data_IF_965093292095
#
_entry.id   IF_965093292095
#
_cell.length_a   1.000
_cell.length_b   1.000
_cell.length_c   1.000
_cell.angle_alpha   90.00
_cell.angle_beta   90.00
_cell.angle_gamma   90.00
#
_symmetry.space_group_name_H-M   'P 1'
#
loop_
_entity.id
_entity.type
_entity.pdbx_description
1 polymer ?
#
# COMPACT_ATOMS: atom_id res chain seq x y z
N UNK A 1 -29.11 14.43 59.16
CA UNK A 1 -27.68 13.57 58.96
C UNK A 1 -27.22 12.80 60.46
N UNK A 2 -27.20 13.77 61.52
CA UNK A 2 -26.49 12.76 62.84
C UNK A 2 -27.08 11.72 63.50
N UNK A 3 -28.92 11.94 63.25
CA UNK A 3 -29.45 10.76 63.40
C UNK A 3 -29.44 9.73 62.46
N UNK A 4 -29.07 9.63 61.37
CA UNK A 4 -28.92 9.26 60.10
C UNK A 4 -27.93 8.33 60.27
N UNK A 5 -26.85 8.67 60.83
CA UNK A 5 -25.47 8.50 60.61
C UNK A 5 -25.02 7.07 62.18
N UNK A 6 -26.27 7.54 63.12
CA UNK A 6 -26.22 7.16 64.39
C UNK A 6 -27.13 5.97 63.98
N UNK A 7 -28.49 6.18 63.43
CA UNK A 7 -28.94 4.75 62.83
C UNK A 7 -28.34 3.24 62.58
N UNK A 8 -27.69 3.81 61.63
CA UNK A 8 -26.38 2.85 60.61
C UNK A 8 -25.41 2.36 61.00
N UNK A 9 -25.00 3.72 62.42
CA UNK A 9 -23.60 2.52 63.15
C UNK A 9 -24.18 1.83 64.14
N UNK A 10 -25.75 2.29 64.21
CA UNK A 10 -26.73 1.10 64.99
C UNK A 10 -26.68 -0.56 64.48
N UNK A 11 -27.58 -0.37 63.30
CA UNK A 11 -27.45 -1.33 62.52
C UNK A 11 -26.80 -2.15 62.37
N UNK A 12 -25.02 -1.57 61.42
CA UNK A 12 -23.86 -2.30 61.20
C UNK A 12 -23.48 -2.48 62.45
N UNK A 13 -23.54 -2.16 63.81
CA UNK A 13 -23.08 -3.21 64.51
C UNK A 13 -23.90 -4.06 65.37
N UNK A 14 -25.52 -4.23 65.23
CA UNK A 14 -25.85 -5.66 65.59
C UNK A 14 -26.00 -6.25 64.36
N UNK A 15 -26.13 -6.05 63.06
CA UNK A 15 -25.43 -6.87 61.75
C UNK A 15 -24.53 -6.99 60.70
N UNK A 16 -23.34 -7.19 62.00
CA UNK A 16 -22.21 -7.02 61.30
C UNK A 16 -21.98 -7.88 59.41
N UNK A 17 -22.57 -9.11 59.76
CA UNK A 17 -22.08 -9.87 58.56
C UNK A 17 -23.38 -9.33 57.08
N UNK A 18 -24.80 -9.06 57.77
CA UNK A 18 -25.59 -8.12 56.82
C UNK A 18 -25.59 -7.15 56.13
N UNK A 19 -24.24 -6.46 56.94
CA UNK A 19 -23.87 -5.25 56.49
C UNK A 19 -22.98 -4.94 55.57
N UNK A 20 -22.08 -6.27 55.46
CA UNK A 20 -20.40 -6.36 55.03
C UNK A 20 -22.01 -7.11 53.54
N UNK A 21 -22.43 -7.90 53.35
CA UNK A 21 -23.06 -8.05 52.41
C UNK A 21 -24.55 -7.41 51.75
N UNK A 22 -24.98 -6.38 52.20
CA UNK A 22 -25.52 -5.01 51.40
C UNK A 22 -24.44 -4.27 51.03
N UNK A 23 -23.22 -4.13 51.59
CA UNK A 23 -22.29 -2.78 51.15
C UNK A 23 -21.48 -4.04 49.81
N UNK A 24 -21.45 -5.29 49.76
CA UNK A 24 -21.06 -5.86 48.62
C UNK A 24 -21.65 -6.00 47.56
N UNK A 25 -23.38 -5.94 48.04
CA UNK A 25 -24.29 -5.83 46.97
C UNK A 25 -24.09 -4.27 46.54
N UNK A 26 -24.16 -3.26 47.30
CA UNK A 26 -23.94 -1.85 46.29
C UNK A 26 -23.06 -1.61 45.96
N UNK A 27 -21.86 -2.35 46.07
CA UNK A 27 -20.82 -1.72 45.56
C UNK A 27 -21.19 -2.35 44.12
N UNK A 28 -21.55 -3.87 43.87
CA UNK A 28 -21.25 -4.64 42.45
C UNK A 28 -22.71 -3.67 42.20
N UNK A 29 -23.59 -3.44 42.40
CA UNK A 29 -25.01 -2.53 41.73
C UNK A 29 -24.05 -1.21 41.36
N UNK A 30 -23.24 -0.66 42.01
CA UNK A 30 -23.05 0.31 41.66
C UNK A 30 -21.43 0.40 40.87
N UNK A 31 -21.43 -0.77 40.51
CA UNK A 31 -20.08 -0.15 39.38
C UNK A 31 -20.24 -1.67 38.20
N UNK A 32 -21.87 -2.38 38.19
CA UNK A 32 -22.84 -2.32 37.38
C UNK A 32 -23.37 -1.67 36.73
N UNK A 33 -23.83 -0.34 37.38
CA UNK A 33 -24.61 0.85 36.84
C UNK A 33 -23.51 1.61 35.96
N UNK A 34 -22.32 1.64 36.66
CA UNK A 34 -21.17 2.60 35.78
C UNK A 34 -21.03 1.94 34.98
N UNK A 35 -20.71 1.00 34.86
CA UNK A 35 -20.59 0.28 33.39
C UNK A 35 -21.14 0.44 32.63
N UNK A 36 -22.90 0.27 32.94
CA UNK A 36 -23.57 0.67 31.72
C UNK A 36 -23.70 1.67 31.32
N UNK A 37 -23.53 3.14 32.15
CA UNK A 37 -23.55 4.38 31.62
C UNK A 37 -22.02 4.24 30.67
N UNK A 38 -21.00 3.65 30.97
CA UNK A 38 -20.05 3.93 29.78
C UNK A 38 -19.75 3.58 29.07
N UNK A 39 -20.49 2.54 28.39
CA UNK A 39 -20.75 2.07 27.45
C UNK A 39 -21.94 2.38 26.57
N UNK A 40 -23.02 3.25 27.22
CA UNK A 40 -24.13 3.62 26.28
C UNK A 40 -23.16 5.29 26.10
N UNK A 41 -22.65 5.88 27.21
CA UNK A 41 -22.12 7.02 26.33
C UNK A 41 -20.86 6.69 25.92
N UNK A 42 -20.66 5.40 25.23
CA UNK A 42 -19.37 5.57 23.73
C UNK A 42 -20.17 4.89 22.42
N UNK A 43 -21.63 4.93 22.77
CA UNK A 43 -22.29 4.26 21.49
C UNK A 43 -22.64 5.94 20.56
N UNK A 44 -22.26 5.42 19.37
CA UNK A 44 -22.42 6.48 18.05
C UNK A 44 -24.01 7.31 18.28
N UNK A 45 -24.91 6.21 19.01
CA UNK A 45 -26.12 7.27 19.42
C UNK A 45 -25.96 8.34 20.49
N UNK A 46 -25.07 8.18 21.62
CA UNK A 46 -24.63 9.14 22.70
C UNK A 46 -23.62 10.39 21.47
N UNK A 47 -23.03 9.89 20.58
CA UNK A 47 -22.07 11.00 20.46
C UNK A 47 -23.02 11.68 19.05
N UNK A 48 -24.45 11.43 18.59
CA UNK A 48 -25.13 12.29 17.44
C UNK A 48 -25.51 13.28 18.43
N UNK A 49 -25.88 13.00 19.70
CA UNK A 49 -26.88 14.32 20.36
C UNK A 49 -26.21 15.60 20.47
N UNK A 50 -24.39 15.40 19.79
CA UNK A 50 -23.81 16.97 19.78
C UNK A 50 -23.23 16.80 18.05
N UNK A 51 -23.60 15.56 17.56
CA UNK A 51 -23.28 15.82 16.15
C UNK A 51 -24.55 14.98 15.47
N UNK A 52 -25.66 16.28 15.44
CA UNK A 52 -26.85 15.99 14.75
C UNK A 52 -27.05 16.17 13.13
N UNK A 53 -25.83 16.57 12.58
CA UNK A 53 -25.81 16.92 11.36
C UNK A 53 -25.80 16.05 9.88
N UNK A 54 -26.45 16.34 9.21
CA UNK A 54 -26.76 15.59 7.59
C UNK A 54 -25.75 15.65 6.69
N UNK A 55 -25.05 16.56 6.68
CA UNK A 55 -24.46 17.08 5.42
C UNK A 55 -22.77 16.29 5.53
N UNK A 56 -21.41 16.73 4.99
CA UNK A 56 -20.11 16.08 5.12
C UNK A 56 -19.03 16.75 6.03
N UNK A 57 -19.72 18.15 6.41
CA UNK A 57 -19.06 18.80 6.93
C UNK A 57 -19.04 18.89 8.63
N UNK A 58 -18.48 19.85 9.64
CA UNK A 58 -18.67 19.45 10.74
C UNK A 58 -20.05 19.06 11.59
N UNK A 59 -20.11 18.50 12.44
CA UNK A 59 -21.21 18.52 13.22
C UNK A 59 -21.84 17.44 12.74
N UNK A 60 -21.51 16.57 11.26
CA UNK A 60 -21.80 15.60 10.61
C UNK A 60 -21.32 14.43 10.64
N UNK A 61 -20.58 14.31 11.76
CA UNK A 61 -19.61 12.58 11.66
C UNK A 61 -20.16 11.69 11.79
N UNK A 62 -21.18 11.33 12.20
CA UNK A 62 -21.84 10.26 13.24
C UNK A 62 -22.74 10.47 11.58
N UNK A 63 -23.49 11.04 10.93
CA UNK A 63 -24.13 10.52 9.75
C UNK A 63 -23.17 10.06 8.40
N UNK A 64 -21.78 10.90 8.60
CA UNK A 64 -20.77 9.97 7.36
C UNK A 64 -20.64 9.12 7.63
N UNK A 65 -19.92 8.77 9.16
CA UNK A 65 -19.39 7.25 9.26
C UNK A 65 -21.00 6.55 9.42
N UNK A 66 -21.86 6.53 9.31
CA UNK A 66 -22.70 5.55 9.55
C UNK A 66 -23.03 4.94 7.87
N UNK A 67 -23.20 5.65 6.55
CA UNK A 67 -22.43 5.45 5.49
C UNK A 67 -21.22 4.74 5.11
N UNK A 68 -20.34 4.76 5.93
CA UNK A 68 -18.73 3.96 5.16
C UNK A 68 -18.80 2.70 5.67
N UNK A 69 -17.74 1.92 5.47
CA UNK A 69 -17.62 0.44 5.70
C UNK A 69 -17.45 0.03 6.95
N UNK A 70 -16.68 0.57 7.40
CA UNK A 70 -16.40 0.80 8.80
C UNK A 70 -17.86 0.81 9.84
N UNK A 71 -18.84 1.38 9.32
CA UNK A 71 -20.23 1.44 10.37
C UNK A 71 -21.04 0.33 10.17
N UNK A 72 -20.73 -0.40 8.67
CA UNK A 72 -20.65 -1.86 8.69
C UNK A 72 -20.36 -3.05 9.56
N UNK A 73 -19.25 -2.60 9.53
CA UNK A 73 -17.87 -3.72 9.87
C UNK A 73 -18.18 -3.75 11.40
N UNK A 74 -19.14 -2.17 11.76
CA UNK A 74 -19.42 -2.88 13.34
C UNK A 74 -18.48 -1.74 14.04
N UNK A 75 -17.53 -1.33 13.15
CA UNK A 75 -16.24 -0.74 14.23
C UNK A 75 -17.09 1.01 14.47
N UNK A 76 -16.67 1.59 16.05
CA UNK A 76 -17.86 2.60 16.44
C UNK A 76 -16.76 3.71 16.66
N UNK A 77 -17.46 4.73 16.97
CA UNK A 77 -16.77 5.86 16.77
C UNK A 77 -15.43 5.74 17.99
N UNK A 78 -15.59 5.43 19.26
CA UNK A 78 -14.60 5.58 19.91
C UNK A 78 -13.68 3.99 19.78
N UNK A 79 -13.94 3.33 18.64
CA UNK A 79 -12.87 2.01 17.99
C UNK A 79 -11.82 2.74 17.68
N UNK A 80 -11.71 4.11 16.77
CA UNK A 80 -11.26 4.87 15.83
C UNK A 80 -10.74 5.79 17.22
N UNK A 81 -11.26 6.47 17.81
CA UNK A 81 -10.53 7.83 18.53
C UNK A 81 -10.28 7.62 20.14
N UNK A 82 -10.21 6.36 20.17
CA UNK A 82 -9.74 5.77 21.36
C UNK A 82 -8.64 4.55 21.50
N UNK A 83 -7.19 4.75 21.88
CA UNK A 83 -6.19 4.46 21.69
C UNK A 83 -6.72 2.02 22.17
N UNK A 84 -5.58 1.42 21.81
CA UNK A 84 -6.19 -0.28 22.12
C UNK A 84 -5.42 -0.40 23.97
N UNK A 85 -6.57 -0.79 24.15
CA UNK A 85 -6.34 -1.52 25.62
C UNK A 85 -7.55 -0.46 26.48
N UNK A 86 -7.19 -0.77 28.05
CA UNK A 86 -8.44 -0.22 29.10
C UNK A 86 -7.92 0.87 29.31
N UNK A 87 -6.53 1.44 29.13
CA UNK A 87 -5.96 2.67 29.20
C UNK A 87 -6.13 3.59 28.77
N UNK A 88 -6.18 3.03 27.02
CA UNK A 88 -6.33 3.96 25.85
C UNK A 88 -7.99 4.57 26.48
N UNK A 89 -8.72 3.39 25.86
CA UNK A 89 -10.44 3.81 26.64
C UNK A 89 -10.48 4.46 28.14
N UNK A 90 -9.58 4.86 29.20
CA UNK A 90 -9.77 5.54 30.41
C UNK A 90 -9.67 7.17 29.77
N UNK A 91 -8.74 6.90 28.61
CA UNK A 91 -7.87 8.12 28.26
C UNK A 91 -9.02 9.36 27.27
N UNK A 92 -10.00 8.21 26.74
CA UNK A 92 -10.64 8.79 25.69
C UNK A 92 -12.23 8.90 26.08
N UNK A 93 -12.25 8.17 27.53
CA UNK A 93 -13.23 8.92 28.61
C UNK A 93 -12.96 10.23 29.19
N UNK A 94 -11.97 10.44 29.75
CA UNK A 94 -11.33 11.62 30.50
C UNK A 94 -11.33 12.77 29.27
N UNK A 95 -10.95 12.34 27.99
CA UNK A 95 -10.68 13.17 27.05
C UNK A 95 -11.98 13.59 26.70
N UNK A 96 -13.62 12.79 26.43
CA UNK A 96 -14.67 13.15 26.17
C UNK A 96 -15.61 13.96 27.51
N UNK A 97 -15.08 13.84 28.66
CA UNK A 97 -15.64 14.68 29.78
C UNK A 97 -15.27 16.24 29.18
N UNK A 98 -14.12 16.77 29.11
CA UNK A 98 -13.62 18.10 28.38
C UNK A 98 -14.28 18.24 27.12
N UNK A 99 -14.27 17.32 26.54
CA UNK A 99 -15.48 17.48 25.19
C UNK A 99 -16.91 18.17 25.61
N UNK A 100 -17.30 17.36 26.53
CA UNK A 100 -18.50 17.89 27.38
C UNK A 100 -18.93 19.35 27.93
N UNK A 101 -17.73 19.40 28.69
CA UNK A 101 -17.66 20.78 29.04
C UNK A 101 -17.32 22.02 27.89
N UNK A 102 -16.86 21.56 26.95
CA UNK A 102 -16.64 22.23 25.64
C UNK A 102 -18.13 22.43 25.34
N UNK A 103 -18.82 21.94 24.79
CA UNK A 103 -20.32 21.33 24.74
C UNK A 103 -21.35 22.46 25.71
N UNK A 104 -21.06 22.55 26.75
CA UNK A 104 -21.83 23.17 28.16
C UNK A 104 -21.44 24.86 27.72
N UNK A 105 -20.55 24.60 28.13
CA UNK A 105 -19.77 26.31 28.50
C UNK A 105 -18.98 27.12 27.49
N UNK A 106 -19.13 26.53 26.22
CA UNK A 106 -18.21 27.04 25.37
C UNK A 106 -19.34 27.67 24.26
N UNK A 107 -19.19 29.06 23.22
CA UNK A 107 -19.97 29.35 22.20
C UNK A 107 -19.52 28.26 21.04
N UNK A 108 -20.76 28.03 20.23
CA UNK A 108 -20.94 27.63 19.30
C UNK A 108 -19.99 28.20 17.67
N UNK A 109 -19.33 29.36 17.70
CA UNK A 109 -18.37 29.46 16.92
C UNK A 109 -16.88 28.84 17.37
N UNK A 110 -16.55 28.62 18.82
CA UNK A 110 -15.75 27.96 19.16
C UNK A 110 -15.59 26.43 18.58
N UNK A 111 -16.93 26.25 18.55
CA UNK A 111 -16.78 24.42 18.25
C UNK A 111 -16.95 24.45 16.68
N UNK A 112 -17.51 25.06 16.37
CA UNK A 112 -17.44 25.19 15.07
C UNK A 112 -15.65 25.09 14.90
N UNK A 113 -15.00 26.40 15.42
CA UNK A 113 -13.56 26.50 14.97
C UNK A 113 -12.97 24.79 15.18
N UNK A 114 -13.34 24.41 16.06
CA UNK A 114 -12.42 23.29 16.43
C UNK A 114 -12.67 22.18 15.59
N UNK A 115 -14.12 22.23 15.26
CA UNK A 115 -14.04 21.00 14.57
C UNK A 115 -13.85 21.03 12.98
N UNK A 116 -14.00 22.18 12.47
CA UNK A 116 -13.51 22.69 11.26
C UNK A 116 -11.55 22.44 11.00
N UNK A 117 -11.27 22.76 12.35
CA UNK A 117 -9.83 22.64 12.41
C UNK A 117 -9.66 20.77 12.08
N UNK A 118 -9.73 19.78 12.69
CA UNK A 118 -10.33 18.61 12.00
C UNK A 118 -10.74 17.72 10.54
N UNK A 119 -11.36 19.30 10.37
CA UNK A 119 -11.89 19.01 8.91
C UNK A 119 -10.77 19.29 7.72
N UNK A 120 -10.22 20.28 7.85
CA UNK A 120 -9.17 21.19 7.26
C UNK A 120 -7.79 20.60 7.55
N UNK A 121 -7.20 20.16 8.16
CA UNK A 121 -6.00 20.10 9.40
C UNK A 121 -5.77 18.44 9.26
N UNK A 122 -4.64 17.56 8.07
CA UNK A 122 -4.72 16.44 8.14
C UNK A 122 -3.72 15.66 9.73
N UNK A 123 -2.74 16.97 10.16
CA UNK A 123 -1.64 16.77 11.36
C UNK A 123 -2.15 16.84 12.24
N UNK A 124 -3.47 17.55 12.22
CA UNK A 124 -4.71 18.04 13.75
C UNK A 124 -5.21 16.76 14.08
N UNK A 125 -6.10 16.23 12.51
CA UNK A 125 -7.06 15.06 12.89
C UNK A 125 -5.63 14.20 13.26
N UNK A 126 -4.58 13.93 12.81
CA UNK A 126 -4.19 12.84 13.30
C UNK A 126 -3.47 12.22 14.74
N UNK A 127 -3.66 13.60 15.61
CA UNK A 127 -3.79 13.58 16.93
C UNK A 127 -4.68 13.11 17.77
N UNK A 128 -6.21 13.39 16.85
CA UNK A 128 -7.39 12.49 17.63
C UNK A 128 -8.02 11.14 16.71
N UNK A 129 -6.67 10.83 15.82
CA UNK A 129 -7.22 9.57 15.46
C UNK A 129 -5.66 9.22 15.10
N UNK A 130 -4.87 8.26 16.17
CA UNK A 130 -3.43 7.87 15.69
C UNK A 130 -3.44 6.71 15.08
N UNK A 131 -2.39 6.86 14.51
CA UNK A 131 -2.40 5.69 12.76
C UNK A 131 -2.38 4.40 14.19
N UNK A 132 -1.88 4.24 15.51
CA UNK A 132 -1.56 2.57 16.19
C UNK A 132 -3.00 2.08 15.95
N UNK A 133 -4.34 3.22 16.10
CA UNK A 133 -5.62 2.84 16.12
C UNK A 133 -5.82 1.53 15.09
N UNK A 134 -5.37 2.29 13.69
CA UNK A 134 -5.46 1.56 12.44
C UNK A 134 -4.92 0.63 12.21
N UNK A 135 -3.92 0.54 12.87
CA UNK A 135 -2.92 -0.53 12.73
C UNK A 135 -2.62 -1.82 13.17
N UNK A 136 -3.80 -1.31 14.68
CA UNK A 136 -3.88 -2.35 15.09
C UNK A 136 -4.94 -3.55 15.04
N UNK A 137 -6.01 -3.13 14.48
CA UNK A 137 -6.77 -3.55 12.74
C UNK A 137 -6.31 -4.13 11.78
N UNK A 138 -5.21 -3.56 10.96
CA UNK A 138 -4.74 -3.86 9.66
C UNK A 138 -3.69 -4.44 9.63
N UNK A 139 -3.18 -4.59 10.79
CA UNK A 139 -1.82 -5.26 10.66
C UNK A 139 -1.62 -6.30 11.75
N UNK A 140 -1.44 -7.57 11.61
CA UNK A 140 -0.90 -8.49 12.37
C UNK A 140 0.43 -8.36 13.61
N UNK A 141 0.97 -7.56 12.78
CA UNK A 141 2.40 -7.53 13.83
C UNK A 141 2.57 -6.52 14.47
N UNK A 142 1.46 -5.85 14.53
CA UNK A 142 1.32 -3.94 15.49
C UNK A 142 -0.30 -4.45 16.04
N UNK A 143 -1.31 -5.65 16.04
CA UNK A 143 -1.68 -6.04 16.91
C UNK A 143 -1.28 -6.62 18.05
N UNK A 144 -0.86 -7.68 17.56
CA UNK A 144 0.26 -9.05 18.58
C UNK A 144 1.07 -8.24 19.29
N UNK A 145 2.01 -7.33 18.81
CA UNK A 145 2.92 -6.24 19.38
C UNK A 145 2.11 -5.59 20.94
N UNK A 146 0.90 -4.83 20.70
CA UNK A 146 0.17 -4.08 21.27
C UNK A 146 -0.46 -4.88 22.16
N UNK A 147 -1.15 -6.51 22.13
CA UNK A 147 -2.10 -6.90 22.96
C UNK A 147 -0.58 -7.70 24.13
N UNK A 148 0.45 -8.01 23.40
CA UNK A 148 1.46 -8.46 25.06
C UNK A 148 1.97 -7.46 25.75
N UNK A 149 1.93 -5.94 24.94
CA UNK A 149 2.47 -4.65 25.86
C UNK A 149 1.33 -4.16 26.78
N UNK A 150 0.08 -4.07 26.28
CA UNK A 150 -1.23 -3.61 27.05
C UNK A 150 -2.23 -4.70 27.35
N UNK A 151 -2.50 -4.50 28.44
CA UNK A 151 -4.08 -4.64 29.18
C UNK A 151 -5.51 -4.45 28.48
N UNK A 152 -5.78 -5.28 27.46
CA UNK A 152 -7.08 -5.22 26.63
C UNK A 152 -8.19 -5.24 27.25
N UNK A 153 -8.37 -6.15 28.38
CA UNK A 153 -9.68 -5.97 29.16
C UNK A 153 -9.55 -6.52 30.44
N UNK A 154 -10.48 -5.99 31.40
CA UNK A 154 -10.37 -6.60 32.98
C UNK A 154 -12.02 -7.19 33.08
N UNK A 155 -12.49 -8.79 32.61
CA UNK A 155 -13.31 -9.28 33.17
C UNK A 155 -15.14 -8.96 32.35
N UNK A 156 -14.66 -7.84 31.65
CA UNK A 156 -15.56 -7.24 30.66
C UNK A 156 -14.77 -6.45 29.08
N UNK A 157 -15.96 -6.77 28.11
CA UNK A 157 -15.19 -6.52 26.39
C UNK A 157 -15.68 -4.90 26.90
N UNK A 158 -15.30 -3.93 26.65
CA UNK A 158 -15.61 -2.79 26.68
C UNK A 158 -16.00 -2.02 24.96
N UNK A 159 -14.94 -2.23 24.17
CA UNK A 159 -15.41 -1.67 22.54
C UNK A 159 -14.76 -3.06 21.95
N UNK A 160 -15.25 -3.55 20.03
CA UNK A 160 -15.27 -3.62 19.68
C UNK A 160 -13.09 -4.07 19.50
N UNK A 161 -12.42 -2.81 19.02
CA UNK A 161 -11.27 -2.40 19.12
C UNK A 161 -10.52 -3.39 20.02
N UNK A 162 -10.80 -3.32 21.17
CA UNK A 162 -10.57 -4.11 22.67
C UNK A 162 -10.58 -5.88 22.16
N UNK A 163 -10.99 -5.98 21.45
CA UNK A 163 -11.33 -7.54 21.22
C UNK A 163 -10.92 -8.12 20.12
N UNK A 164 -10.00 -6.74 19.21
CA UNK A 164 -9.38 -7.46 17.51
C UNK A 164 -8.32 -8.73 18.35
N UNK A 165 -8.35 -9.56 17.85
CA UNK A 165 -7.34 -10.84 17.27
C UNK A 165 -6.87 -10.97 16.24
N UNK A 166 -5.91 -10.34 15.91
CA UNK A 166 -5.05 -10.40 14.08
C UNK A 166 -4.08 -11.96 14.51
N UNK A 167 -4.37 -13.23 13.26
CA UNK A 167 -5.07 -12.78 12.12
C UNK A 167 -6.56 -13.17 11.53
N UNK A 168 -6.72 -13.92 12.88
CA UNK A 168 -8.39 -14.26 12.89
C UNK A 168 -9.08 -13.08 12.33
N UNK A 169 -9.40 -12.19 13.05
CA UNK A 169 -10.35 -10.95 12.60
C UNK A 169 -10.11 -10.33 11.41
N UNK A 170 -9.10 -10.75 10.75
CA UNK A 170 -8.83 -10.00 9.58
C UNK A 170 -9.26 -10.36 8.28
N UNK A 171 -9.00 -11.61 8.61
CA UNK A 171 -9.17 -13.35 7.96
C UNK A 171 -10.20 -13.61 7.59
N UNK A 172 -10.90 -13.52 8.33
CA UNK A 172 -12.72 -13.64 8.92
C UNK A 172 -13.27 -12.64 7.84
N UNK A 173 -13.03 -11.77 7.98
CA UNK A 173 -13.41 -10.19 7.04
C UNK A 173 -12.96 -9.54 5.72
N UNK A 174 -12.06 -11.28 5.02
CA UNK A 174 -11.38 -10.82 3.91
C UNK A 174 -10.25 -9.54 3.90
N UNK A 175 -10.10 -9.01 4.93
CA UNK A 175 -9.15 -8.10 5.02
C UNK A 175 -7.60 -8.23 4.84
N UNK A 176 -6.27 -7.95 4.51
CA UNK A 176 -5.54 -7.73 4.07
C UNK A 176 -4.40 -7.09 5.31
N UNK A 177 -3.03 -7.50 5.48
CA UNK A 177 -2.27 -7.48 6.31
C UNK A 177 -1.28 -6.37 5.70
N UNK A 178 -1.64 -4.55 5.71
CA UNK A 178 -1.17 -3.71 5.01
C UNK A 178 -0.14 -3.67 4.98
N UNK A 179 0.78 -4.13 5.51
CA UNK A 179 2.43 -4.09 5.41
C UNK A 179 3.25 -5.34 5.01
N UNK A 180 2.11 -6.41 4.96
CA UNK A 180 2.96 -8.12 4.59
C UNK A 180 2.13 -8.58 3.35
N UNK A 181 0.82 -8.39 3.25
CA UNK A 181 -0.09 -9.24 1.94
C UNK A 181 -0.22 -8.41 0.77
N UNK A 182 0.29 -9.17 -0.30
CA UNK A 182 0.27 -8.32 -1.81
C UNK A 182 -0.84 -7.72 -2.46
N UNK A 183 -0.68 -6.67 -2.62
CA UNK A 183 -1.75 -5.62 -3.02
C UNK A 183 -2.24 -6.02 -4.46
N UNK A 184 -3.49 -6.30 -4.88
CA UNK A 184 -3.84 -6.48 -5.96
C UNK A 184 -4.29 -5.78 -6.85
N UNK A 185 -3.91 -4.06 -6.33
CA UNK A 185 -4.17 -2.79 -7.55
C UNK A 185 -2.87 -2.73 -8.31
N UNK A 186 -2.63 -1.89 -9.10
CA UNK A 186 -1.95 -1.32 -10.11
C UNK A 186 -1.06 -0.71 -9.35
N UNK A 187 -1.66 -0.18 -7.98
CA UNK A 187 -1.19 1.02 -7.07
C UNK A 187 -0.79 0.42 -5.77
N UNK A 188 0.80 -0.10 -5.23
CA UNK A 188 1.25 -0.21 -3.91
C UNK A 188 1.80 0.59 -3.42
N UNK A 189 0.90 1.78 -2.63
CA UNK A 189 2.32 3.17 -1.89
C UNK A 189 3.27 2.08 -1.15
N UNK A 190 3.45 0.92 -0.95
CA UNK A 190 3.84 0.39 0.51
C UNK A 190 3.76 1.40 1.88
N UNK A 191 2.82 1.19 2.34
CA UNK A 191 2.25 1.56 3.48
C UNK A 191 3.35 2.14 5.00
N UNK A 192 4.28 0.49 4.82
CA UNK A 192 5.46 0.51 5.72
C UNK A 192 6.65 1.60 4.98
N UNK A 193 7.14 1.82 3.86
CA UNK A 193 7.70 3.14 3.89
C UNK A 193 7.50 4.26 4.01
N UNK A 194 6.67 4.53 3.87
CA UNK A 194 5.62 5.87 4.18
C UNK A 194 5.47 6.22 5.55
N UNK A 195 5.34 5.22 6.13
CA UNK A 195 4.96 5.44 8.11
C UNK A 195 6.58 5.49 8.81
N UNK A 196 7.49 4.76 8.06
CA UNK A 196 9.00 4.82 8.75
C UNK A 196 9.44 5.87 8.13
N UNK A 197 8.86 6.34 7.40
CA UNK A 197 9.34 7.99 6.86
C UNK A 197 8.63 9.25 7.73
N UNK A 198 7.93 9.07 8.63
CA UNK A 198 7.14 9.36 9.50
C UNK A 198 5.87 9.83 9.21
N UNK A 199 5.38 9.81 7.87
CA UNK A 199 3.93 9.41 7.95
C UNK A 199 2.82 9.07 8.84
N UNK A 200 1.66 9.75 8.93
CA UNK A 200 0.54 9.25 9.40
C UNK A 200 -0.31 8.63 8.79
N UNK A 201 -1.48 8.10 8.88
CA UNK A 201 -2.39 7.51 8.14
C UNK A 201 -3.64 8.83 7.50
N UNK A 202 -3.12 9.71 8.35
CA UNK A 202 -4.20 10.72 7.96
C UNK A 202 -3.60 11.66 7.32
N UNK A 203 -2.38 11.69 6.99
CA UNK A 203 -2.15 12.61 5.71
C UNK A 203 -2.50 12.05 4.34
N UNK A 204 -3.03 10.95 4.37
CA UNK A 204 -3.28 10.64 2.85
C UNK A 204 -5.38 9.94 3.09
N UNK A 205 -5.26 8.93 3.88
CA UNK A 205 -6.76 9.14 4.38
C UNK A 205 -7.60 9.83 5.46
N UNK A 206 -7.08 11.00 4.70
CA UNK A 206 -7.83 12.13 5.41
C UNK A 206 -9.76 12.16 5.06
N UNK A 207 -10.14 12.21 6.36
CA UNK A 207 -11.82 12.17 6.06
C UNK A 207 -12.15 11.11 6.07
N UNK A 208 -11.19 9.69 6.00
CA UNK A 208 -11.56 8.63 5.44
C UNK A 208 -13.21 8.27 5.51
N UNK A 209 -13.88 7.99 7.00
CA UNK A 209 -15.20 8.13 7.72
C UNK A 209 -15.77 9.40 7.90
N UNK A 210 -15.59 10.20 7.11
CA UNK A 210 -16.21 11.81 7.43
C UNK A 210 -16.58 12.30 6.26
N UNK A 211 -15.77 12.45 5.17
CA UNK A 211 -16.02 12.31 3.51
C UNK A 211 -17.37 12.00 3.00
N UNK A 212 -18.40 11.73 3.86
CA UNK A 212 -19.33 10.76 3.56
C UNK A 212 -19.44 9.78 2.35
N UNK A 213 -18.26 9.09 1.68
CA UNK A 213 -18.30 8.11 0.81
C UNK A 213 -18.06 6.36 1.47
N UNK A 214 -18.96 5.48 1.02
CA UNK A 214 -18.64 4.37 1.59
C UNK A 214 -17.70 3.97 1.70
N UNK A 215 -16.44 4.14 0.66
CA UNK A 215 -15.09 3.55 0.71
C UNK A 215 -14.66 4.84 0.43
N UNK A 216 -13.39 5.51 1.38
CA UNK A 216 -12.99 6.68 0.49
C UNK A 216 -11.54 6.10 0.36
N UNK A 217 -11.49 6.14 -1.26
CA UNK A 217 -10.30 6.04 -1.92
C UNK A 217 -8.70 7.61 -1.51
N UNK A 218 -7.76 7.30 -2.09
CA UNK A 218 -6.71 8.25 -2.04
C UNK A 218 -6.61 8.56 -3.17
N UNK A 219 -6.58 10.33 -3.30
CA UNK A 219 -6.85 10.66 -4.56
C UNK A 219 -5.49 10.78 -4.77
N UNK A 220 -4.95 10.04 -6.30
CA UNK A 220 -3.98 9.70 -6.90
C UNK A 220 -2.71 11.32 -7.47
N UNK A 221 -3.21 12.40 -7.08
CA UNK A 221 -3.11 13.72 -7.32
C UNK A 221 -2.40 13.82 -5.80
N UNK A 222 -2.66 13.47 -4.93
CA UNK A 222 -1.60 13.30 -3.52
C UNK A 222 -0.69 13.13 -3.89
N UNK A 223 -0.38 12.04 -4.08
CA UNK A 223 0.42 11.25 -4.28
C UNK A 223 1.65 11.91 -5.11
N UNK A 224 1.45 12.55 -6.11
CA UNK A 224 2.25 13.06 -7.12
C UNK A 224 2.69 14.68 -6.23
N UNK A 225 2.49 15.16 -5.79
CA UNK A 225 2.57 16.63 -5.32
C UNK A 225 3.24 16.47 -4.55
N UNK A 226 2.82 15.40 -2.84
CA UNK A 226 3.89 15.37 -1.95
C UNK A 226 5.41 15.25 -2.65
N UNK A 227 5.26 14.30 -3.71
CA UNK A 227 6.57 13.37 -3.92
C UNK A 227 7.40 14.32 -4.84
N UNK A 228 6.56 15.24 -5.73
CA UNK A 228 7.04 16.48 -6.35
C UNK A 228 7.70 17.51 -5.42
N UNK A 229 6.89 18.12 -4.42
CA UNK A 229 7.57 18.75 -3.42
C UNK A 229 8.14 18.82 -2.81
N UNK A 230 8.72 17.01 -2.51
CA UNK A 230 9.81 16.87 -1.61
C UNK A 230 10.99 16.19 -2.17
N UNK A 231 11.10 16.27 -3.77
CA UNK A 231 11.82 15.38 -4.61
C UNK A 231 13.35 15.51 -4.27
N UNK A 232 13.78 16.81 -3.54
CA UNK A 232 14.97 16.97 -3.06
C UNK A 232 15.56 16.15 -1.38
N UNK A 233 14.72 15.80 -1.06
CA UNK A 233 14.71 14.85 0.29
C UNK A 233 13.77 13.37 0.01
N UNK A 234 13.22 12.97 -0.98
CA UNK A 234 12.68 11.40 -1.18
C UNK A 234 13.43 11.38 -2.71
N UNK A 235 14.36 10.59 -2.12
CA UNK A 235 14.80 9.40 -3.62
C UNK A 235 13.88 8.70 -3.78
N UNK A 236 13.24 8.23 -4.87
CA UNK A 236 12.72 7.03 -5.33
C UNK A 236 13.68 6.13 -5.57
N UNK A 237 13.90 4.71 -5.08
CA UNK A 237 14.35 3.77 -5.34
C UNK A 237 14.54 3.48 -6.37
N UNK A 238 15.72 3.44 -7.53
CA UNK A 238 15.98 2.72 -8.91
C UNK A 238 14.88 1.47 -9.02
N UNK A 239 14.46 1.15 -10.00
CA UNK A 239 13.35 0.20 -9.95
C UNK A 239 14.20 -1.18 -11.02
N UNK A 240 14.86 -2.05 -10.71
CA UNK A 240 15.54 -3.07 -11.70
C UNK A 240 14.68 -3.71 -11.68
N UNK A 241 14.01 -4.18 -13.39
CA UNK A 241 13.53 -4.77 -13.60
C UNK A 241 13.83 -6.24 -14.61
N UNK A 242 13.74 -7.15 -14.51
CA UNK A 242 14.44 -8.64 -14.97
C UNK A 242 15.07 -9.26 -13.91
N UNK A 243 16.43 -10.37 -14.23
CA UNK A 243 17.30 -11.04 -13.80
C UNK A 243 18.38 -11.03 -14.56
N UNK A 244 20.05 -11.04 -13.82
CA UNK A 244 20.99 -11.51 -14.39
C UNK A 244 21.12 -10.49 -15.49
N UNK A 245 22.02 -11.05 -16.66
CA UNK A 245 23.10 -10.08 -16.97
C UNK A 245 21.57 -9.17 -17.91
N UNK A 246 20.17 -9.57 -18.25
CA UNK A 246 19.33 -9.07 -18.77
C UNK A 246 18.63 -8.22 -18.11
N UNK A 247 18.75 -7.81 -16.23
CA UNK A 247 18.49 -7.08 -16.15
C UNK A 247 18.67 -5.30 -16.51
N UNK A 248 17.33 -4.33 -16.33
CA UNK A 248 18.03 -2.96 -16.44
C UNK A 248 17.01 -2.42 -15.41
N UNK A 249 18.17 -0.91 -14.98
CA UNK A 249 18.05 -0.18 -13.99
C UNK A 249 17.59 0.79 -14.25
N UNK A 250 16.06 0.94 -13.78
CA UNK A 250 14.86 2.00 -14.22
C UNK A 250 15.00 3.36 -13.13
N UNK A 251 15.77 4.66 -13.30
CA UNK A 251 16.15 5.55 -12.14
C UNK A 251 14.35 6.94 -12.37
N UNK A 252 14.09 6.55 -11.13
CA UNK A 252 12.96 7.36 -11.16
C UNK A 252 13.19 8.90 -10.81
N UNK A 253 14.46 9.36 -10.16
CA UNK A 253 14.55 10.62 -9.90
C UNK A 253 15.80 10.88 -11.31
N UNK A 254 16.00 10.30 -12.15
CA UNK A 254 16.05 11.38 -13.69
C UNK A 254 14.84 11.52 -14.30
N UNK A 255 13.87 10.63 -14.73
CA UNK A 255 13.11 10.68 -15.31
C UNK A 255 11.91 11.72 -14.67
N UNK A 256 11.60 11.98 -13.13
CA UNK A 256 11.08 12.94 -12.44
C UNK A 256 11.42 13.98 -12.70
N UNK A 257 12.69 14.16 -13.03
CA UNK A 257 13.03 15.95 -13.27
C UNK A 257 12.62 15.62 -15.26
N UNK A 258 11.78 15.60 -15.62
CA UNK A 258 11.59 15.53 -16.95
C UNK A 258 9.77 15.49 -17.08
N UNK A 259 9.42 14.53 -16.22
CA UNK A 259 7.85 13.84 -16.60
C UNK A 259 7.30 13.70 -15.26
N UNK A 260 6.29 14.50 -15.05
CA UNK A 260 5.18 13.85 -14.14
C UNK A 260 4.91 12.55 -13.78
N UNK A 261 4.53 12.26 -12.89
CA UNK A 261 3.91 10.57 -12.36
C UNK A 261 3.19 10.41 -13.60
N UNK A 262 2.10 10.84 -13.73
CA UNK A 262 0.48 10.69 -14.49
C UNK A 262 1.54 10.30 -16.00
N UNK A 263 2.29 11.10 -16.61
CA UNK A 263 2.91 10.44 -17.62
C UNK A 263 3.18 8.67 -17.97
N UNK A 264 3.77 8.26 -16.78
CA UNK A 264 4.31 6.51 -16.53
C UNK A 264 2.72 6.31 -16.26
N UNK A 265 2.63 6.80 -15.08
CA UNK A 265 1.67 6.15 -14.50
C UNK A 265 -0.03 6.36 -14.30
N UNK A 266 -1.09 5.46 -14.41
CA UNK A 266 -0.99 4.01 -14.28
C UNK A 266 -0.84 3.59 -16.21
N UNK A 267 -1.03 4.42 -17.12
CA UNK A 267 -1.06 3.91 -18.18
C UNK A 267 -0.19 3.11 -19.11
N UNK A 268 1.10 3.43 -18.72
CA UNK A 268 1.97 2.56 -19.43
C UNK A 268 2.79 1.85 -18.25
N UNK A 269 2.71 2.02 -16.87
CA UNK A 269 3.33 1.55 -15.51
C UNK A 269 2.54 1.15 -14.46
N UNK A 270 1.92 0.07 -14.12
CA UNK A 270 1.76 0.35 -12.83
C UNK A 270 2.76 0.81 -11.67
N UNK A 271 2.14 1.90 -11.04
CA UNK A 271 2.85 1.93 -9.24
C UNK A 271 2.64 0.68 -8.42
N UNK A 272 3.53 -0.27 -9.04
CA UNK A 272 4.00 -1.58 -8.59
C UNK A 272 4.85 -2.26 -8.78
N UNK A 273 5.64 -2.27 -7.84
CA UNK A 273 7.29 -3.27 -8.06
C UNK A 273 6.92 -4.60 -8.37
N UNK A 274 7.64 -5.36 -10.26
CA UNK A 274 7.18 -6.61 -10.47
C UNK A 274 5.87 -6.31 -11.52
N UNK A 275 4.92 -4.69 -11.26
CA UNK A 275 3.48 -5.11 -11.75
C UNK A 275 4.01 -5.30 -13.61
N UNK A 276 4.50 -4.82 -14.41
CA UNK A 276 5.13 -5.06 -15.55
C UNK A 276 5.75 -6.46 -16.09
N UNK A 277 5.33 -7.05 -17.06
CA UNK A 277 5.59 -7.90 -17.55
C UNK A 277 6.41 -7.59 -19.06
N UNK A 278 7.84 -7.05 -18.91
CA UNK A 278 8.22 -6.98 -20.37
C UNK A 278 9.22 -8.18 -20.89
N UNK A 279 8.72 -8.38 -22.13
CA UNK A 279 9.83 -9.14 -23.26
C UNK A 279 10.24 -8.99 -24.04
N UNK A 280 10.87 -8.89 -24.41
CA UNK A 280 11.65 -8.01 -25.89
C UNK A 280 11.12 -7.77 -26.95
N UNK A 281 9.56 -8.99 -26.60
CA UNK A 281 8.81 -7.77 -28.28
C UNK A 281 8.42 -6.54 -28.03
N UNK A 282 8.30 -6.07 -26.72
CA UNK A 282 8.39 -4.67 -26.72
C UNK A 282 9.15 -3.54 -27.19
N UNK A 283 10.36 -4.62 -27.24
CA UNK A 283 11.85 -3.60 -27.89
C UNK A 283 11.40 -3.18 -29.25
N UNK A 284 10.68 -3.71 -29.94
CA UNK A 284 10.23 -2.56 -31.32
C UNK A 284 9.00 -2.45 -31.85
N UNK A 285 8.25 -2.60 -30.41
CA UNK A 285 6.86 -1.53 -30.52
C UNK A 285 6.83 -0.44 -29.32
N UNK A 286 6.28 0.32 -30.12
CA UNK A 286 6.47 1.91 -29.39
C UNK A 286 5.17 1.25 -27.82
N UNK A 287 5.52 0.93 -26.60
CA UNK A 287 5.13 0.09 -25.78
C UNK A 287 5.86 0.25 -24.23
N UNK A 288 6.24 0.60 -23.47
CA UNK A 288 6.41 0.61 -22.27
C UNK A 288 7.83 1.60 -22.34
N UNK A 289 9.28 1.33 -22.55
CA UNK A 289 10.27 2.11 -22.25
C UNK A 289 10.35 3.27 -23.99
N UNK A 290 9.51 1.49 -25.07
CA UNK A 290 9.52 2.04 -26.23
C UNK A 290 8.85 2.89 -26.62
N UNK A 291 7.58 3.38 -26.03
CA UNK A 291 6.73 4.68 -26.01
C UNK A 291 7.90 6.00 -26.45
N UNK A 292 8.89 5.96 -25.80
CA UNK A 292 9.47 7.15 -25.87
C UNK A 292 10.64 7.25 -26.35
N UNK A 293 11.49 5.83 -25.66
CA UNK A 293 12.56 5.29 -26.45
C UNK A 293 12.87 4.57 -27.67
N UNK A 294 12.15 5.19 -28.81
CA UNK A 294 12.05 4.56 -29.87
C UNK A 294 12.66 5.61 -31.48
N UNK A 295 13.64 5.95 -30.47
CA UNK A 295 14.40 7.00 -31.96
C UNK A 295 14.46 7.77 -32.45
N UNK A 296 12.30 8.45 -31.93
CA UNK A 296 12.10 9.95 -32.33
C UNK A 296 12.14 10.82 -31.56
N UNK A 297 11.44 9.83 -30.28
CA UNK A 297 11.19 10.66 -29.15
C UNK A 297 12.34 10.73 -28.05
N UNK A 298 13.28 9.87 -27.90
CA UNK A 298 14.07 9.81 -27.49
C UNK A 298 15.03 8.81 -28.18
N UNK A 299 16.79 8.89 -27.83
CA UNK A 299 17.56 7.94 -28.81
C UNK A 299 17.59 6.96 -27.39
N UNK A 300 18.18 5.64 -28.11
CA UNK A 300 18.20 4.32 -27.43
C UNK A 300 19.13 3.64 -27.79
N UNK A 301 20.46 2.73 -27.09
CA UNK A 301 21.38 2.28 -27.37
C UNK A 301 21.15 0.45 -26.11
N UNK A 302 21.30 0.21 -26.53
CA UNK A 302 21.02 -1.59 -25.45
C UNK A 302 21.81 -1.53 -23.97
N UNK A 303 23.21 -0.84 -23.85
CA UNK A 303 24.05 -0.93 -23.15
C UNK A 303 23.59 0.25 -22.21
N UNK A 304 23.43 1.59 -22.73
CA UNK A 304 22.26 2.20 -21.97
C UNK A 304 21.06 2.26 -20.45
N UNK A 305 20.32 1.18 -20.98
CA UNK A 305 19.49 0.60 -20.62
C UNK A 305 19.69 -1.01 -19.52
N UNK A 306 20.54 -2.01 -20.20
CA UNK A 306 20.86 -3.00 -19.67
C UNK A 306 22.64 -3.25 -19.42
N UNK A 307 22.90 -3.45 -18.36
CA UNK A 307 24.03 -3.78 -17.29
C UNK A 307 25.29 -4.35 -17.99
N UNK A 308 24.31 -5.62 -18.97
CA UNK A 308 24.84 -6.66 -19.71
C UNK A 308 24.20 -7.09 -20.46
N UNK A 309 24.16 -7.01 -22.04
CA UNK A 309 23.62 -6.99 -23.14
C UNK A 309 23.56 -8.41 -23.44
N UNK A 310 21.89 -8.85 -23.14
CA UNK A 310 21.97 -10.54 -23.16
C UNK A 310 22.08 -10.89 -24.58
N UNK A 311 23.78 -11.72 -24.44
CA UNK A 311 24.00 -12.18 -25.74
C UNK A 311 24.01 -13.47 -25.23
N UNK A 312 23.65 -14.76 -26.23
CA UNK A 312 24.40 -16.20 -26.25
C UNK A 312 25.86 -16.29 -25.99
N UNK A 313 26.09 -16.66 -24.48
CA UNK A 313 27.62 -16.85 -24.59
C UNK A 313 28.33 -18.39 -25.31
N UNK A 314 27.48 -19.04 -25.25
CA UNK A 314 27.31 -20.78 -26.08
C UNK A 314 26.71 -20.69 -27.12
N UNK A 315 27.06 -20.98 -28.08
CA UNK A 315 27.00 -21.07 -29.90
C UNK A 315 25.46 -21.24 -29.77
N UNK A 316 24.31 -20.67 -30.40
CA UNK A 316 23.41 -21.15 -31.05
C UNK A 316 23.26 -22.52 -32.20
N UNK A 317 22.83 -23.34 -32.20
CA UNK A 317 23.18 -24.80 -32.83
C UNK A 317 22.00 -24.70 -33.53
N UNK A 318 22.02 -24.98 -34.23
CA UNK A 318 21.07 -25.32 -35.74
C UNK A 318 21.33 -26.82 -36.23
N UNK A 319 20.03 -27.80 -35.99
CA UNK A 319 20.01 -28.73 -36.27
C UNK A 319 19.18 -29.30 -37.49
N UNK A 320 20.20 -30.03 -38.07
CA UNK A 320 18.91 -30.53 -39.84
C UNK A 320 18.98 -32.08 -39.63
N UNK A 321 18.00 -32.57 -40.59
CA UNK A 321 18.03 -33.81 -40.99
C UNK A 321 19.05 -34.26 -42.15
N UNK A 322 19.65 -34.88 -41.78
CA UNK A 322 20.89 -35.58 -42.88
C UNK A 322 21.99 -34.36 -43.06
N UNK A 323 22.43 -33.54 -42.23
CA UNK A 323 23.48 -32.68 -41.96
C UNK A 323 24.07 -32.43 -40.73
N UNK A 324 25.22 -32.09 -40.61
CA UNK A 324 25.92 -31.95 -39.45
C UNK A 324 25.34 -30.60 -38.74
N UNK A 325 25.77 -30.47 -37.31
CA UNK A 325 25.15 -29.11 -36.42
C UNK A 325 25.84 -27.73 -37.24
N UNK A 326 24.86 -27.04 -37.14
CA UNK A 326 25.38 -25.36 -37.63
C UNK A 326 25.23 -24.53 -35.86
N UNK A 327 26.96 -24.42 -35.50
CA UNK A 327 26.95 -23.76 -34.63
C UNK A 327 27.40 -22.26 -34.92
N UNK A 328 26.31 -21.10 -34.25
CA UNK A 328 26.44 -19.95 -34.83
C UNK A 328 27.22 -19.36 -33.69
N UNK A 329 27.89 -18.45 -33.73
CA UNK A 329 28.94 -17.67 -32.50
C UNK A 329 28.49 -16.57 -32.45
N UNK A 330 27.66 -16.13 -31.46
CA UNK A 330 27.22 -14.88 -31.09
C UNK A 330 28.04 -14.17 -30.73
N UNK A 331 28.71 -14.72 -29.81
CA UNK A 331 30.05 -13.44 -29.40
C UNK A 331 30.96 -12.86 -30.64
N UNK A 332 31.50 -13.97 -30.90
CA UNK A 332 32.08 -13.57 -32.20
C UNK A 332 31.63 -12.34 -33.08
N UNK A 333 30.07 -12.62 -33.76
CA UNK A 333 29.75 -11.86 -34.45
C UNK A 333 29.56 -10.27 -33.89
N UNK A 334 28.98 -10.46 -32.63
CA UNK A 334 28.94 -9.17 -31.88
C UNK A 334 29.18 -8.48 -31.34
N UNK A 335 30.50 -8.93 -31.58
CA UNK A 335 32.14 -8.10 -31.18
C UNK A 335 32.31 -7.41 -32.68
N UNK A 336 32.13 -7.83 -33.94
CA UNK A 336 32.42 -7.50 -35.22
C UNK A 336 31.41 -6.38 -36.00
N UNK A 337 30.10 -6.85 -34.91
CA UNK A 337 28.97 -6.16 -35.91
C UNK A 337 27.85 -5.36 -35.31
N UNK A 338 26.99 -3.99 -35.28
CA UNK A 338 26.38 -4.12 -34.15
C UNK A 338 24.99 -4.81 -33.92
N UNK A 339 23.86 -4.81 -32.88
CA UNK A 339 22.94 -5.89 -32.80
C UNK A 339 21.60 -5.38 -33.75
N UNK A 340 21.56 -4.01 -34.24
CA UNK A 340 20.89 -3.34 -35.34
C UNK A 340 21.16 -4.18 -37.13
N UNK A 341 22.56 -4.53 -37.28
CA UNK A 341 22.70 -4.76 -38.38
C UNK A 341 22.37 -6.14 -38.20
N UNK A 342 21.51 -7.19 -37.26
CA UNK A 342 21.08 -8.51 -37.80
C UNK A 342 19.75 -8.59 -37.12
N UNK A 343 19.38 -7.53 -35.62
CA UNK A 343 18.41 -7.44 -35.04
C UNK A 343 17.23 -6.80 -35.48
N UNK A 344 16.04 -6.30 -35.35
CA UNK A 344 15.31 -7.47 -35.34
C UNK A 344 14.98 -8.31 -36.80
N UNK A 345 15.47 -7.86 -37.72
CA UNK A 345 15.25 -8.13 -38.76
C UNK A 345 16.34 -8.66 -39.48
N UNK A 346 17.04 -9.57 -39.95
CA UNK A 346 16.35 -10.69 -40.46
C UNK A 346 16.30 -11.76 -39.36
N UNK A 347 16.53 -11.97 -37.92
CA UNK A 347 16.83 -12.67 -37.21
C UNK A 347 16.06 -11.85 -35.83
N UNK A 348 14.60 -12.57 -35.46
CA UNK A 348 14.28 -12.18 -34.20
C UNK A 348 14.97 -12.37 -32.61
N UNK A 349 15.23 -11.66 -31.76
CA UNK A 349 16.01 -12.57 -30.80
C UNK A 349 15.33 -13.37 -29.58
N UNK A 350 15.12 -14.12 -30.75
CA UNK A 350 14.67 -15.48 -29.93
C UNK A 350 15.20 -16.93 -30.94
N UNK A 351 15.97 -17.85 -29.72
CA UNK A 351 16.72 -18.81 -30.69
C UNK A 351 15.78 -19.91 -31.43
N UNK A 352 15.90 -20.29 -32.86
CA UNK A 352 15.24 -21.14 -33.69
C UNK A 352 14.21 -20.47 -33.79
N UNK A 353 13.36 -19.35 -33.66
CA UNK A 353 11.96 -18.52 -34.46
C UNK A 353 12.42 -18.50 -35.28
N UNK A 354 13.33 -17.73 -36.41
CA UNK A 354 13.49 -17.97 -38.10
C UNK A 354 13.88 -18.83 -38.43
N UNK A 355 13.37 -19.52 -38.93
CA UNK A 355 13.21 -20.44 -39.66
C UNK A 355 14.27 -20.15 -40.86
N UNK A 356 15.42 -20.68 -41.86
CA UNK A 356 16.47 -20.49 -42.84
C UNK A 356 16.53 -21.57 -43.55
N UNK A 357 16.91 -21.32 -44.81
CA UNK A 357 17.17 -22.13 -45.83
C UNK A 357 18.55 -21.67 -46.66
N UNK A 358 18.66 -22.91 -47.07
CA UNK A 358 20.06 -22.65 -47.88
C UNK A 358 19.78 -22.17 -49.33
N UNK A 359 18.53 -21.97 -49.93
CA UNK A 359 18.42 -21.75 -51.28
C UNK A 359 17.63 -20.26 -50.42
N UNK A 360 17.80 -19.42 -49.33
CA UNK A 360 17.32 -18.25 -49.35
C UNK A 360 19.07 -17.86 -49.11
N UNK A 361 19.82 -18.28 -48.56
CA UNK A 361 21.12 -17.92 -48.75
C UNK A 361 21.59 -17.73 -49.49
N UNK A 362 21.38 -18.58 -50.57
CA UNK A 362 22.26 -18.52 -51.80
C UNK A 362 21.91 -17.51 -52.66
N UNK A 363 20.46 -16.93 -52.37
CA UNK A 363 19.50 -15.45 -52.50
C UNK A 363 20.04 -14.17 -52.24
N UNK A 364 21.30 -14.54 -51.06
CA UNK A 364 21.46 -13.39 -50.41
C UNK A 364 20.62 -12.95 -49.21
N UNK A 365 19.96 -13.56 -48.67
CA UNK A 365 19.13 -13.55 -47.09
C UNK A 365 19.89 -14.19 -45.93
N UNK A 366 19.54 -14.00 -44.96
CA UNK A 366 20.13 -14.44 -43.37
C UNK A 366 21.67 -14.52 -43.60
N UNK A 367 21.90 -15.52 -43.51
CA UNK A 367 23.37 -15.86 -43.18
C UNK A 367 24.13 -15.39 -44.66
N UNK A 368 23.70 -15.43 -46.05
CA UNK A 368 23.92 -15.24 -47.15
C UNK A 368 24.10 -13.57 -47.51
N UNK A 369 23.60 -12.84 -46.47
CA UNK A 369 23.45 -11.05 -46.72
C UNK A 369 25.31 -10.90 -46.59
N UNK A 370 25.67 -11.36 -46.07
CA UNK A 370 27.25 -11.21 -45.35
C UNK A 370 28.10 -12.28 -46.08
N UNK A 371 27.89 -13.41 -45.71
CA UNK A 371 28.32 -14.66 -46.84
C UNK A 371 27.93 -14.96 -48.15
N UNK A 372 28.54 -13.76 -48.72
CA UNK A 372 28.28 -14.32 -50.05
C UNK A 372 29.77 -13.99 -50.80
N UNK A 373 30.70 -14.14 -50.19
CA UNK A 373 31.83 -14.30 -51.09
C UNK A 373 32.69 -12.49 -51.34
N UNK A 374 31.92 -12.07 -50.65
CA UNK A 374 32.26 -10.71 -50.77
C UNK A 374 32.46 -10.13 -49.57
N UNK A 375 31.89 -9.53 -48.51
CA UNK A 375 31.88 -9.38 -47.43
C UNK A 375 32.44 -10.02 -46.27
N UNK A 376 32.28 -11.57 -46.58
CA UNK A 376 32.67 -12.87 -45.80
C UNK A 376 32.80 -13.66 -47.26
N UNK A 377 33.35 -15.27 -46.01
CA UNK A 377 33.61 -16.31 -47.04
C UNK A 377 32.20 -16.63 -47.68
N UNK A 378 32.10 -17.05 -48.66
CA UNK A 378 30.64 -17.73 -49.41
C UNK A 378 30.06 -18.85 -48.73
N UNK A 379 28.72 -18.59 -48.64
CA UNK A 379 27.79 -19.94 -48.18
C UNK A 379 27.60 -20.97 -48.43
N UNK A 380 28.17 -21.22 -49.59
CA UNK A 380 28.80 -22.56 -50.31
C UNK A 380 30.26 -23.22 -49.78
N UNK A 381 30.65 -22.29 -49.12
CA UNK A 381 32.01 -23.09 -48.34
C UNK A 381 30.84 -24.01 -46.77
N UNK A 382 30.32 -25.30 -47.23
CA UNK A 382 29.79 -26.11 -46.58
C UNK A 382 30.49 -26.10 -45.18
N UNK A 383 31.77 -27.06 -45.25
CA UNK A 383 32.36 -27.47 -44.18
C UNK A 383 33.07 -25.87 -43.02
N UNK A 384 32.34 -25.03 -43.21
CA UNK A 384 32.77 -23.80 -42.51
C UNK A 384 31.57 -23.38 -41.13
N UNK A 385 30.68 -23.94 -41.71
CA UNK A 385 29.24 -23.81 -41.05
C UNK A 385 28.82 -25.46 -40.52
N UNK A 386 28.82 -26.10 -41.30
CA UNK A 386 28.33 -27.45 -40.99
C UNK A 386 29.54 -28.42 -40.33
N UNK A 387 29.66 -28.99 -38.61
CA UNK A 387 30.66 -29.14 -37.98
C UNK A 387 30.14 -30.79 -37.11
#
# INVERSE_FOLDING_TARGET
>A
MKKLVSKIKGFVNERPKTSIVILIAFIAVFSYVNLQAMHITSEPGFCEMCHPGTGTGALSEVHTWRQNIHAEAGVKCLDCHGEPGIFGYKKAKIGGLYDTYVEIFRSEEYKLKILNKSVEDPQYAANLVPSTTCLFCHTDSVNQKIRSERLMSIGHKFRLLDTVENPEFRKERGMRDIFTDELKSEIDPNHKRHIDAGLTCMDCHHRMVHGGEYRAAVDLNQCSQCHSERAGEISMSDVVMGEGDSAVSFSHDFHGMMFSCDHCHTDLFPMKAGGSAISFDYHTTDQYCFSCHNGQAASYDCASCHGQVPMPMEPITYTMEGFAPVDFNHTFHGNAFSCETCHDTPWIMEAHATPMTMNEMYRGQFCGQCHNGQAAFPATACARCHQ
#
